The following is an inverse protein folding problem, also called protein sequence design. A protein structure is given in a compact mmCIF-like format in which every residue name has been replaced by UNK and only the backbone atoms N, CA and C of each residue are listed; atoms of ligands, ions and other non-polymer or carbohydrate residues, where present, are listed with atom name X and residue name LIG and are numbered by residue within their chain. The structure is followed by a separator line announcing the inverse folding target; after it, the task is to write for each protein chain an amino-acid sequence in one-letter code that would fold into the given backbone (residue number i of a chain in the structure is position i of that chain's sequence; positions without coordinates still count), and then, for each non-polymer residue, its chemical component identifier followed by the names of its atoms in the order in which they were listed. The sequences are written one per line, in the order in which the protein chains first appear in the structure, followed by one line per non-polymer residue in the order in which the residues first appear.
data_IF_152164167465
#
_entry.id   IF_152164167465
#
_cell.length_a   1.000
_cell.length_b   1.000
_cell.length_c   1.000
_cell.angle_alpha   90.00
_cell.angle_beta   90.00
_cell.angle_gamma   90.00
#
_symmetry.space_group_name_H-M   'P 1'
#
loop_
_entity.id
_entity.type
_entity.pdbx_description
1 polymer ?
#
# COMPACT_ATOMS: atom_id res chain seq x y z
N UNK A 1 2.02 -10.39 -3.66
CA UNK A 1 3.03 -9.43 -3.59
C UNK A 1 2.35 -7.80 -2.75
N UNK A 2 3.55 -6.89 -1.84
CA UNK A 2 3.06 -6.02 -1.43
C UNK A 2 3.68 -4.65 -2.01
N UNK A 3 3.12 -3.92 -3.31
CA UNK A 3 3.66 -2.63 -3.42
C UNK A 3 3.20 -1.58 -3.32
N UNK A 4 2.87 -0.47 -3.42
CA UNK A 4 2.11 0.91 -2.57
C UNK A 4 1.53 1.51 -3.83
N UNK A 5 0.38 2.53 -2.50
CA UNK A 5 0.02 3.20 -3.53
C UNK A 5 1.11 4.57 -3.91
N UNK A 6 2.07 4.91 -4.06
CA UNK A 6 3.04 5.11 -5.02
C UNK A 6 3.99 4.76 -5.63
N UNK A 7 3.58 3.33 -6.11
CA UNK A 7 3.47 2.30 -7.06
C UNK A 7 2.37 2.64 -8.09
N UNK A 8 1.31 3.66 -8.18
CA UNK A 8 0.34 3.42 -8.57
C UNK A 8 0.26 5.17 -8.61
N UNK A 9 0.63 6.22 -8.40
CA UNK A 9 0.40 7.42 -8.45
C UNK A 9 1.94 8.06 -7.78
N UNK A 10 2.21 9.19 -8.37
CA UNK A 10 3.30 10.38 -8.63
C UNK A 10 2.79 10.80 -6.85
N UNK A 11 4.40 11.21 -6.26
CA UNK A 11 4.61 11.54 -5.05
C UNK A 11 5.76 12.14 -4.99
N UNK A 12 6.19 13.17 -5.06
CA UNK A 12 7.14 14.27 -4.36
C UNK A 12 8.32 13.64 -3.86
N UNK A 13 9.47 13.07 -4.10
CA UNK A 13 10.77 12.74 -3.44
C UNK A 13 10.92 11.91 -2.97
N UNK A 14 10.24 10.58 -3.70
CA UNK A 14 10.29 9.61 -3.70
C UNK A 14 11.20 8.31 -5.09
N UNK A 15 11.39 8.98 -5.78
CA UNK A 15 11.33 8.32 -7.27
C UNK A 15 12.15 6.96 -7.45
N UNK A 16 12.88 6.89 -6.77
CA UNK A 16 13.47 5.40 -6.83
C UNK A 16 12.48 4.84 -6.11
N UNK A 17 11.99 4.67 -4.91
CA UNK A 17 10.52 4.19 -4.00
C UNK A 17 9.58 3.92 -4.80
N UNK A 18 9.39 4.47 -5.25
CA UNK A 18 8.16 4.73 -6.59
C UNK A 18 8.31 3.63 -7.64
N UNK A 19 9.51 4.22 -8.14
CA UNK A 19 9.66 3.34 -9.50
C UNK A 19 10.14 1.55 -9.37
N UNK A 20 10.69 1.17 -7.30
CA UNK A 20 10.45 -0.15 -6.78
C UNK A 20 8.68 -0.83 -7.08
N UNK A 21 8.42 0.12 -6.48
CA UNK A 21 6.83 -0.50 -5.90
C UNK A 21 6.20 -0.40 -7.34
N UNK A 22 6.31 0.44 -8.66
CA UNK A 22 5.64 0.17 -10.02
C UNK A 22 6.35 -1.06 -10.69
N UNK A 23 7.26 -1.61 -9.90
CA UNK A 23 8.00 -3.02 -10.52
C UNK A 23 7.47 -3.51 -10.11
N UNK A 24 6.73 -3.74 -8.71
CA UNK A 24 5.82 -5.60 -8.57
C UNK A 24 4.41 -4.90 -9.38
N UNK A 25 4.09 -4.17 -9.00
CA UNK A 25 3.09 -3.68 -9.84
C UNK A 25 2.70 -4.41 -11.54
N UNK A 26 3.93 -3.98 -12.14
CA UNK A 26 4.44 -4.81 -13.80
C UNK A 26 4.25 -6.41 -13.61
N UNK A 27 4.89 -6.45 -12.56
CA UNK A 27 5.41 -7.80 -12.23
C UNK A 27 3.94 -8.79 -11.59
N UNK A 28 3.37 -8.01 -11.18
CA UNK A 28 2.14 -8.54 -10.85
C UNK A 28 1.09 -9.27 -12.02
N UNK A 29 1.06 -8.15 -12.95
CA UNK A 29 0.14 -8.26 -14.49
C UNK A 29 1.12 -9.75 -14.65
N UNK A 30 2.29 -9.41 -14.96
CA UNK A 30 3.05 -10.46 -16.10
C UNK A 30 3.31 -12.11 -15.53
N UNK A 31 3.40 -12.05 -14.44
CA UNK A 31 2.88 -13.37 -13.44
C UNK A 31 1.77 -13.97 -13.26
N UNK A 32 0.63 -13.28 -13.01
CA UNK A 32 -0.73 -13.67 -13.22
C UNK A 32 -1.12 -14.05 -14.87
N UNK A 33 -0.51 -13.60 -15.69
CA UNK A 33 -0.45 -13.67 -17.54
C UNK A 33 0.35 -15.20 -17.27
N UNK A 34 1.53 -15.43 -16.82
CA UNK A 34 2.37 -16.34 -17.27
C UNK A 34 1.47 -18.27 -16.74
N UNK A 35 1.08 -18.10 -15.73
CA UNK A 35 0.77 -18.85 -14.16
C UNK A 35 -0.54 -19.06 -14.16
N UNK A 36 -1.42 -18.39 -15.07
CA UNK A 36 -2.34 -18.71 -14.82
C UNK A 36 -3.37 -20.14 -15.90
N UNK A 37 -2.95 -20.28 -16.96
CA UNK A 37 -2.61 -21.77 -16.61
C UNK A 37 -2.16 -22.99 -16.19
N UNK A 38 -1.78 -22.38 -15.43
CA UNK A 38 -1.16 -23.72 -14.45
C UNK A 38 -2.16 -23.50 -13.08
N UNK A 39 -3.19 -22.42 -13.09
CA UNK A 39 -4.20 -22.80 -11.63
C UNK A 39 -3.35 -21.33 -10.53
N UNK A 40 -2.45 -21.25 -11.22
CA UNK A 40 -1.86 -19.99 -10.01
C UNK A 40 -2.06 -18.40 -10.20
N UNK A 41 -2.91 -18.18 -9.15
CA UNK A 41 -2.73 -16.81 -9.22
C UNK A 41 -1.95 -15.70 -8.74
N UNK A 42 -1.77 -14.49 -9.06
CA UNK A 42 -1.24 -13.61 -8.59
C UNK A 42 -1.46 -12.21 -8.07
N UNK A 43 -1.50 -11.82 -7.06
CA UNK A 43 -1.79 -10.43 -7.05
C UNK A 43 -0.86 -9.42 -5.86
N UNK A 44 -1.31 -8.30 -6.14
CA UNK A 44 -0.49 -7.42 -5.19
C UNK A 44 -1.80 -6.67 -4.24
N UNK A 45 -1.30 -6.12 -2.86
CA UNK A 45 -1.75 -5.09 -2.42
C UNK A 45 -1.22 -4.20 -2.22
N UNK A 46 -1.63 -2.85 -2.52
CA UNK A 46 -0.75 -1.17 -2.77
C UNK A 46 -1.70 -0.63 -1.07
N UNK A 47 -0.60 -1.01 -0.27
CA UNK A 47 -0.93 0.15 1.00
C UNK A 47 -0.39 1.70 0.85
N UNK A 48 -1.42 2.14 1.56
CA UNK A 48 -0.94 4.17 2.05
C UNK A 48 -0.73 4.05 3.37
N UNK A 49 -0.54 4.98 3.90
CA UNK A 49 0.39 4.90 5.25
C UNK A 49 -0.61 4.05 5.92
N UNK A 50 0.32 3.32 6.53
CA UNK A 50 0.14 2.31 7.70
C UNK A 50 0.95 2.16 9.01
N UNK A 51 0.57 2.83 10.15
CA UNK A 51 0.75 2.56 11.51
C UNK A 51 2.08 1.56 11.48
N UNK A 52 3.06 1.47 11.83
CA UNK A 52 3.97 0.58 11.93
C UNK A 52 5.24 1.36 12.75
N UNK A 53 6.13 0.57 13.63
CA UNK A 53 7.26 1.10 14.06
C UNK A 53 8.14 1.61 13.32
N UNK A 54 8.32 1.09 11.93
CA UNK A 54 9.13 1.95 11.10
C UNK A 54 8.58 3.03 10.22
N UNK A 55 6.95 3.33 10.22
CA UNK A 55 6.71 4.71 9.83
C UNK A 55 6.62 5.43 10.91
N UNK A 56 6.41 5.23 12.09
CA UNK A 56 6.87 6.37 13.17
C UNK A 56 8.21 6.42 13.79
N UNK A 57 9.54 5.40 13.05
CA UNK A 57 10.53 5.76 13.59
C UNK A 57 10.88 7.12 12.16
N UNK A 58 10.69 6.61 10.76
CA UNK A 58 11.00 7.73 10.13
C UNK A 58 10.21 9.13 10.12
N UNK A 59 9.16 9.17 11.19
CA UNK A 59 8.62 10.49 10.94
C UNK A 59 8.89 11.03 12.15
N UNK A 60 9.83 10.22 13.31
CA UNK A 60 10.38 10.40 14.42
C UNK A 60 11.85 11.13 13.95
N UNK A 61 12.63 10.81 12.96
CA UNK A 61 13.70 11.25 12.59
C UNK A 61 13.27 12.67 11.86
N UNK A 62 12.02 12.66 11.80
CA UNK A 62 12.27 14.16 10.93
C UNK A 62 11.69 15.52 11.96
N UNK A 63 10.87 15.18 13.08
CA UNK A 63 10.37 15.94 14.26
C UNK A 63 11.81 16.36 14.57
N UNK A 64 10.99 18.07 14.87
CA UNK A 64 12.17 18.53 15.45
C UNK A 64 12.03 18.74 16.99
N UNK A 65 10.85 17.93 17.60
CA UNK A 65 10.18 17.85 19.01
C UNK A 65 9.49 17.45 19.11
N UNK A 66 8.65 16.61 19.82
CA UNK A 66 7.49 16.34 20.16
C UNK A 66 6.38 16.56 19.80
N UNK A 67 5.91 17.84 19.80
CA UNK A 67 4.93 18.66 19.06
C UNK A 67 4.92 18.41 17.87
N UNK A 68 6.47 18.54 17.00
CA UNK A 68 6.34 18.32 15.63
C UNK A 68 5.97 16.73 14.90
N UNK A 69 6.24 16.53 16.28
CA UNK A 69 5.96 15.02 15.43
C UNK A 69 4.78 14.40 15.54
N UNK A 70 3.45 14.81 16.32
CA UNK A 70 2.54 14.88 16.44
C UNK A 70 1.60 15.50 15.36
N UNK A 71 2.41 17.03 14.81
CA UNK A 71 1.78 17.46 13.80
C UNK A 71 2.18 16.96 12.54
N UNK A 72 3.11 16.34 12.68
CA UNK A 72 3.53 15.32 10.82
C UNK A 72 2.75 14.07 10.87
N UNK A 73 2.16 13.62 11.95
CA UNK A 73 1.65 12.33 12.09
C UNK A 73 0.11 12.80 11.15
N UNK A 74 -0.42 13.53 12.09
CA UNK A 74 -1.77 14.19 11.86
C UNK A 74 -1.72 14.80 10.32
N UNK A 75 -0.79 15.33 9.83
CA UNK A 75 -1.12 15.79 8.55
C UNK A 75 -1.31 14.93 7.44
N UNK A 76 -0.72 13.18 7.72
CA UNK A 76 -0.98 12.12 7.10
C UNK A 76 -2.18 11.84 7.26
N UNK A 77 -3.02 12.00 8.35
CA UNK A 77 -4.26 11.67 8.28
C UNK A 77 -5.25 12.69 7.80
N UNK A 78 -5.17 13.92 7.47
CA UNK A 78 -5.79 14.91 6.60
C UNK A 78 -5.72 13.99 5.21
N UNK A 79 -4.69 13.70 4.53
CA UNK A 79 -4.94 13.17 3.12
C UNK A 79 -5.97 11.80 2.81
N UNK A 80 -6.22 11.59 3.94
CA UNK A 80 -6.92 10.13 4.04
C UNK A 80 -8.74 10.31 4.23
N UNK A 81 -9.55 10.25 3.43
CA UNK A 81 -10.83 10.32 2.93
C UNK A 81 -11.59 9.64 4.51
N UNK A 82 -10.68 8.32 4.89
CA UNK A 82 -11.08 7.93 6.25
C UNK A 82 -10.63 8.15 7.39
N UNK A 83 -10.11 9.50 7.43
CA UNK A 83 -9.25 10.47 8.37
C UNK A 83 -8.64 9.06 9.66
N UNK A 84 -7.95 8.71 9.45
CA UNK A 84 -7.40 7.50 10.13
C UNK A 84 -6.30 7.11 9.59
N UNK A 85 -5.16 6.67 9.91
CA UNK A 85 -3.95 5.75 9.94
C UNK A 85 -4.80 4.04 9.42
N UNK A 86 -3.65 3.48 8.31
CA UNK A 86 -4.12 1.87 8.17
C UNK A 86 -3.17 1.76 9.38
N UNK A 87 -3.95 0.39 9.63
CA UNK A 87 -3.13 -0.86 10.87
C UNK A 87 -2.39 -1.91 10.23
N UNK A 88 -1.80 -2.88 10.72
CA UNK A 88 -1.23 -3.92 10.12
C UNK A 88 -2.32 -4.89 9.77
N UNK A 89 -3.65 -4.74 10.54
CA UNK A 89 -4.44 -5.64 10.06
C UNK A 89 -5.20 -5.25 8.93
N UNK A 90 -5.60 -4.12 8.69
CA UNK A 90 -6.09 -3.47 7.51
C UNK A 90 -5.70 -4.19 6.36
N UNK A 91 -4.02 -4.30 6.16
CA UNK A 91 -3.81 -5.27 4.82
C UNK A 91 -3.74 -6.83 5.16
N UNK A 92 -3.41 -7.23 6.56
CA UNK A 92 -3.38 -8.51 6.59
C UNK A 92 -4.67 -9.13 6.38
N UNK A 93 -6.25 -8.97 6.88
CA UNK A 93 -6.80 -9.11 6.41
C UNK A 93 -7.18 -9.65 4.57
N UNK A 94 -7.25 -8.61 4.08
CA UNK A 94 -7.08 -8.56 2.55
C UNK A 94 -5.95 -9.47 1.79
N UNK A 95 -4.76 -9.63 2.89
CA UNK A 95 -4.08 -10.37 2.17
C UNK A 95 -4.16 -12.19 2.18
N UNK A 96 -4.76 -12.40 3.23
CA UNK A 96 -5.92 -13.44 3.76
C UNK A 96 -6.84 -13.39 2.73
N UNK A 97 -7.62 -13.17 2.44
CA UNK A 97 -8.83 -13.19 1.78
C UNK A 97 -7.87 -13.45 0.33
N UNK A 98 -6.98 -12.83 -0.34
CA UNK A 98 -6.44 -12.68 -1.25
C UNK A 98 -5.43 -14.42 -1.79
N UNK A 99 -4.81 -15.02 -0.29
CA UNK A 99 -4.66 -16.15 -0.26
C UNK A 99 -5.35 -17.18 -0.15
N UNK A 100 -6.44 -17.02 0.49
CA UNK A 100 -7.90 -18.31 0.38
C UNK A 100 -8.14 -18.68 -1.08
N UNK A 101 -9.01 -19.71 -0.91
CA UNK A 101 -10.26 -19.59 -2.63
C UNK A 101 -10.99 -19.02 -2.48
N UNK A 102 -11.57 -18.30 -1.18
CA UNK A 102 -12.62 -17.19 -1.49
C UNK A 102 -12.59 -16.02 -2.16
N UNK A 103 -11.22 -15.67 -2.68
CA UNK A 103 -10.72 -14.98 -3.69
C UNK A 103 -10.15 -15.91 -5.24
N UNK A 104 -11.23 -17.13 -5.79
CA UNK A 104 -10.55 -17.89 -6.37
C UNK A 104 -10.56 -17.25 -7.79
N UNK A 105 -11.47 -16.38 -8.45
CA UNK A 105 -11.00 -15.87 -9.66
C UNK A 105 -10.82 -14.33 -9.49
N UNK A 106 -9.79 -13.65 -8.54
CA UNK A 106 -9.23 -13.03 -8.79
C UNK A 106 -7.55 -13.29 -8.45
N UNK A 107 -6.91 -12.55 -9.95
CA UNK A 107 -5.80 -12.76 -10.49
C UNK A 107 -5.53 -11.54 -11.40
N UNK A 108 -3.87 -10.79 -11.30
CA UNK A 108 -3.59 -9.96 -12.15
C UNK A 108 -3.99 -8.73 -11.16
N UNK A 109 -4.54 -8.22 -10.04
CA UNK A 109 -5.01 -7.54 -9.16
C UNK A 109 -4.09 -6.36 -8.70
N UNK A 110 -4.06 -5.38 -8.68
CA UNK A 110 -3.41 -4.80 -7.75
C UNK A 110 -4.70 -3.86 -6.56
N UNK A 111 -4.52 -4.53 -5.68
CA UNK A 111 -5.62 -3.59 -4.61
C UNK A 111 -5.01 -2.62 -3.77
N UNK A 112 -5.35 -1.36 -3.80
CA UNK A 112 -5.00 -0.44 -2.82
C UNK A 112 -6.07 -0.76 -1.60
N UNK A 113 -4.73 -0.40 -0.84
CA UNK A 113 -5.76 -0.37 0.80
C UNK A 113 -5.40 0.63 1.31
N UNK A 114 -6.14 2.46 0.93
CA UNK A 114 -5.21 3.48 1.39
C UNK A 114 -6.72 4.04 1.89
N UNK A 115 -7.50 4.01 2.71
CA UNK A 115 -8.44 4.54 2.95
C UNK A 115 -9.18 5.77 1.78
N UNK A 116 -8.68 5.54 0.70
CA UNK A 116 -9.55 6.57 -0.50
C UNK A 116 -8.95 7.01 -0.86
N UNK A 117 -7.39 7.16 -0.55
CA UNK A 117 -6.70 8.24 -1.15
C UNK A 117 -6.60 8.40 -2.51
N UNK A 118 -6.30 7.53 -3.00
CA UNK A 118 -6.13 7.33 -4.75
C UNK A 118 -7.72 7.97 -5.10
N UNK A 119 -8.75 7.35 -5.03
CA UNK A 119 -10.21 7.53 -5.98
C UNK A 119 -10.59 8.69 -5.47
N UNK A 120 -11.02 8.82 -4.11
CA UNK A 120 -11.78 9.93 -3.51
C UNK A 120 -11.12 11.61 -3.61
N UNK A 121 -11.86 12.23 -3.51
CA UNK A 121 -11.21 13.86 -3.78
C UNK A 121 -12.26 15.08 -3.00
#
# INVERSE_FOLDING_TARGET
FTASTVGLSGMKGVAAYSASKGAIVALTRQLAADFAGDGVRVNAVAPGAVRTPLSESQFRARARNDAHFEELLEAVIQRYPLSRWGTTEDIARTIAFLASEQSGWITGQIIPIDGGLLEIR
#
